data_IF_463844132219
#
_entry.id   IF_463844132219
#
_cell.length_a   1.000
_cell.length_b   1.000
_cell.length_c   1.000
_cell.angle_alpha   90.00
_cell.angle_beta   90.00
_cell.angle_gamma   90.00
#
_symmetry.space_group_name_H-M   'P 1'
#
loop_
_entity.id
_entity.type
_entity.pdbx_description
1 polymer ?
#
# COMPACT_ATOMS: atom_id res chain seq x y z
N UNK A 1 22.12 1.91 -11.99
CA UNK A 1 22.52 2.88 -12.68
C UNK A 1 22.24 2.89 -14.08
N UNK A 2 22.52 3.68 -15.20
CA UNK A 2 21.88 3.40 -16.59
C UNK A 2 23.56 4.19 -17.35
N UNK A 3 23.84 3.19 -17.93
CA UNK A 3 24.97 3.40 -19.21
C UNK A 3 24.42 4.28 -19.90
N UNK A 4 23.24 3.86 -20.20
CA UNK A 4 22.58 4.46 -21.29
C UNK A 4 22.14 5.86 -21.62
N UNK A 5 22.07 6.44 -20.50
CA UNK A 5 21.52 7.70 -20.06
C UNK A 5 21.87 8.84 -20.93
N UNK A 6 23.09 8.73 -21.21
CA UNK A 6 23.48 10.03 -22.47
C UNK A 6 23.05 9.63 -23.86
N UNK A 7 22.48 8.46 -24.06
CA UNK A 7 22.15 8.04 -25.90
C UNK A 7 20.79 8.12 -25.29
N UNK A 8 20.14 8.03 -23.95
CA UNK A 8 18.86 7.96 -24.29
C UNK A 8 18.50 9.57 -24.36
N UNK A 9 19.52 10.63 -23.30
CA UNK A 9 18.91 11.51 -23.63
C UNK A 9 18.93 12.31 -24.95
N UNK A 10 19.95 11.56 -25.85
CA UNK A 10 20.06 11.92 -27.75
C UNK A 10 18.98 11.42 -27.83
N UNK A 11 18.34 10.32 -28.07
CA UNK A 11 17.20 9.42 -28.77
C UNK A 11 16.20 10.17 -28.16
N UNK A 12 15.74 11.28 -26.91
CA UNK A 12 14.53 12.03 -26.89
C UNK A 12 14.68 13.60 -27.06
N UNK A 13 15.54 14.02 -27.26
CA UNK A 13 16.30 14.93 -28.13
C UNK A 13 15.84 14.96 -29.35
N UNK A 14 16.14 14.04 -30.29
CA UNK A 14 15.91 13.89 -31.16
C UNK A 14 14.76 13.40 -32.00
N UNK A 15 13.19 12.57 -31.15
CA UNK A 15 12.63 12.24 -31.16
C UNK A 15 11.40 13.72 -30.78
N UNK A 16 11.69 14.25 -30.17
CA UNK A 16 10.91 15.56 -30.20
C UNK A 16 11.01 16.22 -30.71
N UNK A 17 12.47 16.74 -31.45
CA UNK A 17 12.68 17.63 -32.44
C UNK A 17 11.79 17.24 -34.09
N UNK A 18 11.70 15.77 -33.57
CA UNK A 18 10.96 15.29 -35.00
C UNK A 18 9.70 15.58 -35.33
N UNK A 19 9.03 14.57 -33.83
CA UNK A 19 7.48 15.53 -33.75
C UNK A 19 7.52 16.60 -33.98
N UNK A 20 7.82 17.86 -33.11
CA UNK A 20 7.00 18.92 -33.18
C UNK A 20 7.71 20.04 -33.90
N UNK A 21 8.75 19.28 -34.71
CA UNK A 21 9.81 20.43 -35.73
C UNK A 21 9.73 21.71 -35.09
N UNK A 22 10.50 21.62 -33.55
CA UNK A 22 11.19 22.82 -33.20
C UNK A 22 12.19 22.75 -32.30
N UNK A 23 13.02 23.72 -31.84
CA UNK A 23 14.44 23.46 -30.71
C UNK A 23 13.70 22.62 -29.64
N UNK A 24 14.54 22.10 -29.44
CA UNK A 24 14.68 21.09 -28.23
C UNK A 24 15.75 21.12 -27.22
N UNK A 25 15.48 21.44 -26.16
CA UNK A 25 16.26 21.92 -25.12
C UNK A 25 16.03 20.38 -24.17
N UNK A 26 17.41 19.53 -23.72
CA UNK A 26 17.25 18.44 -22.90
C UNK A 26 18.12 18.99 -21.52
N UNK A 27 17.61 18.92 -20.10
CA UNK A 27 18.08 19.17 -18.88
C UNK A 27 18.04 17.74 -18.02
N UNK A 28 19.22 17.54 -17.63
CA UNK A 28 19.28 16.36 -16.74
C UNK A 28 19.16 16.70 -15.26
N UNK A 29 18.42 15.93 -14.70
CA UNK A 29 18.51 16.53 -13.01
C UNK A 29 18.86 15.04 -12.24
N UNK A 30 20.24 14.88 -11.65
CA UNK A 30 21.39 13.99 -11.69
C UNK A 30 20.43 13.80 -9.58
N UNK A 31 19.40 12.94 -9.73
CA UNK A 31 19.10 12.61 -7.91
C UNK A 31 19.83 11.13 -8.01
N UNK A 32 21.36 10.55 -8.32
CA UNK A 32 21.49 9.36 -7.72
C UNK A 32 22.96 9.66 -6.55
N UNK A 33 23.51 8.90 -6.30
CA UNK A 33 24.44 8.90 -4.45
C UNK A 33 25.62 8.81 -5.36
N UNK A 34 26.42 8.85 -6.35
CA UNK A 34 27.60 9.03 -6.93
C UNK A 34 28.09 10.16 -7.37
N UNK A 35 29.15 10.68 -6.61
CA UNK A 35 29.32 12.38 -6.47
C UNK A 35 29.80 12.73 -7.95
N UNK A 36 30.90 11.74 -8.87
CA UNK A 36 31.67 11.64 -10.01
C UNK A 36 31.12 11.51 -11.08
N UNK A 37 29.24 11.06 -10.70
CA UNK A 37 28.68 10.38 -12.23
C UNK A 37 28.00 11.52 -12.34
N UNK A 38 28.54 12.39 -13.24
CA UNK A 38 27.76 13.53 -14.18
C UNK A 38 27.92 13.37 -15.62
N UNK A 39 27.17 12.36 -16.67
CA UNK A 39 27.02 12.65 -18.00
C UNK A 39 26.77 14.23 -18.47
N UNK A 40 27.09 14.69 -19.08
CA UNK A 40 26.85 16.14 -19.56
C UNK A 40 26.19 16.03 -21.48
N UNK A 41 26.65 14.98 -21.94
CA UNK A 41 27.05 14.78 -22.96
C UNK A 41 26.87 13.40 -23.86
N UNK A 42 26.72 13.40 -25.19
CA UNK A 42 26.55 11.77 -25.97
C UNK A 42 26.83 12.12 -27.28
N UNK A 43 28.14 11.70 -27.88
CA UNK A 43 28.65 11.89 -29.30
C UNK A 43 28.78 10.11 -30.12
N UNK A 44 29.23 10.12 -31.27
CA UNK A 44 29.64 9.69 -32.42
C UNK A 44 29.97 9.51 -33.21
N UNK A 45 31.01 9.27 -33.80
CA UNK A 45 31.49 9.32 -35.41
C UNK A 45 31.49 7.99 -35.97
N UNK A 46 31.08 8.19 -36.91
CA UNK A 46 31.37 7.18 -37.99
C UNK A 46 31.68 7.35 -39.95
N UNK A 47 32.46 6.93 -39.92
CA UNK A 47 33.34 7.22 -41.56
C UNK A 47 32.96 8.78 -41.97
N UNK A 48 33.66 9.46 -40.86
CA UNK A 48 33.05 11.06 -40.98
C UNK A 48 32.27 11.65 -40.55
N UNK A 49 31.08 11.28 -40.52
CA UNK A 49 29.58 11.71 -39.76
C UNK A 49 30.20 11.87 -37.81
N UNK A 50 29.86 12.89 -37.57
CA UNK A 50 29.64 12.99 -36.40
C UNK A 50 28.29 13.42 -36.17
N UNK A 51 27.82 13.18 -34.33
CA UNK A 51 26.94 13.35 -33.87
C UNK A 51 27.19 13.77 -32.48
N UNK A 52 27.27 15.20 -32.23
CA UNK A 52 27.24 15.42 -30.57
C UNK A 52 25.85 16.06 -30.02
N UNK A 53 25.84 15.22 -29.15
CA UNK A 53 24.43 16.52 -28.29
C UNK A 53 25.36 16.52 -26.67
N UNK A 54 25.41 18.55 -26.42
CA UNK A 54 25.40 18.68 -25.50
C UNK A 54 24.30 19.02 -24.51
N UNK A 55 24.45 18.68 -23.11
CA UNK A 55 22.59 18.76 -22.55
C UNK A 55 23.52 19.67 -20.92
N UNK A 56 22.76 20.68 -20.23
CA UNK A 56 22.98 20.69 -18.95
C UNK A 56 22.35 20.11 -17.86
N UNK A 57 23.48 19.57 -17.09
CA UNK A 57 22.94 18.80 -15.67
C UNK A 57 23.09 18.98 -14.46
N UNK A 58 22.51 19.27 -13.93
CA UNK A 58 22.15 19.65 -12.37
C UNK A 58 22.64 18.61 -11.14
N UNK A 59 23.04 18.44 -10.62
CA UNK A 59 23.70 17.34 -9.34
C UNK A 59 22.89 17.68 -7.68
N UNK A 60 22.03 16.87 -7.69
CA UNK A 60 21.22 17.20 -6.62
C UNK A 60 22.08 17.12 -5.15
N UNK A 61 23.44 16.35 -5.14
CA UNK A 61 24.27 15.78 -4.18
C UNK A 61 25.02 17.12 -3.68
N UNK A 62 25.07 18.33 -5.11
CA UNK A 62 25.73 19.41 -4.64
C UNK A 62 25.23 20.39 -3.73
N UNK A 63 24.06 20.52 -3.47
CA UNK A 63 23.41 21.12 -2.56
C UNK A 63 23.19 20.91 -1.45
N UNK A 64 23.62 19.70 -0.93
CA UNK A 64 24.14 19.46 0.55
C UNK A 64 25.18 19.88 1.11
N UNK A 65 25.96 20.67 0.49
CA UNK A 65 26.45 22.05 1.11
C UNK A 65 25.82 23.37 1.07
N UNK A 66 25.02 23.19 0.33
CA UNK A 66 24.39 24.59 0.06
C UNK A 66 23.14 24.50 0.76
N UNK A 67 22.91 23.77 2.25
CA UNK A 67 22.01 22.84 3.07
C UNK A 67 21.01 24.65 3.41
N UNK A 68 21.94 25.41 3.80
CA UNK A 68 21.25 26.61 4.15
C UNK A 68 20.52 27.66 3.57
N UNK A 69 21.30 27.61 1.74
CA UNK A 69 20.84 28.50 0.92
C UNK A 69 19.27 27.71 0.15
N UNK A 70 19.36 26.49 0.22
CA UNK A 70 17.98 25.96 0.05
C UNK A 70 16.85 25.55 1.75
N UNK A 71 17.07 25.92 2.51
CA UNK A 71 16.39 26.82 3.89
C UNK A 71 15.39 27.94 3.87
N UNK A 72 16.80 28.80 2.93
CA UNK A 72 16.57 30.11 2.68
C UNK A 72 15.34 30.88 1.84
N UNK A 73 15.71 29.48 0.49
CA UNK A 73 15.05 29.86 -0.26
C UNK A 73 13.52 29.94 -0.62
N UNK A 74 12.95 30.65 -0.69
CA UNK A 74 11.41 30.59 -1.40
C UNK A 74 10.85 29.95 -2.53
N UNK A 75 12.06 29.03 -3.30
CA UNK A 75 11.45 27.99 -4.45
C UNK A 75 11.12 26.31 -3.89
N UNK A 76 9.64 26.46 -3.48
CA UNK A 76 9.18 25.35 -3.44
C UNK A 76 9.78 24.02 -4.22
N UNK A 77 10.68 24.03 -4.97
CA UNK A 77 11.24 22.89 -5.06
C UNK A 77 12.57 22.50 -4.15
N UNK A 78 12.80 23.86 -4.01
CA UNK A 78 14.39 23.96 -2.38
C UNK A 78 13.58 22.21 -1.42
N UNK A 79 12.41 22.51 -0.90
CA UNK A 79 12.31 21.48 0.14
C UNK A 79 11.98 20.47 -0.59
N UNK A 80 11.85 20.01 -1.85
CA UNK A 80 12.07 18.58 -2.52
C UNK A 80 12.99 18.30 -2.37
N UNK A 81 14.10 19.46 -3.04
CA UNK A 81 15.82 18.61 -2.74
C UNK A 81 16.10 18.39 -1.22
N UNK A 82 15.74 19.35 -0.50
CA UNK A 82 16.40 18.77 0.53
C UNK A 82 15.47 17.57 1.26
N UNK A 83 14.27 17.12 0.60
CA UNK A 83 13.23 16.08 0.98
C UNK A 83 13.79 14.73 0.19
N UNK A 84 14.68 14.87 -0.83
CA UNK A 84 15.39 13.70 -1.51
C UNK A 84 16.62 13.56 -1.03
N UNK A 85 17.42 14.72 -0.36
CA UNK A 85 19.06 14.68 0.16
C UNK A 85 18.84 13.88 1.39
N UNK A 86 17.57 13.94 2.55
CA UNK A 86 17.61 13.36 3.54
C UNK A 86 17.03 11.90 3.03
N UNK A 87 16.19 11.35 2.62
CA UNK A 87 15.60 10.42 2.14
C UNK A 87 16.79 9.88 2.07
N UNK A 88 17.85 9.56 1.57
CA UNK A 88 18.82 9.15 1.07
C UNK A 88 19.76 9.24 2.22
N UNK A 89 20.20 9.74 2.83
CA UNK A 89 21.08 10.12 4.20
C UNK A 89 20.30 9.50 5.23
N UNK A 90 19.18 9.42 5.54
CA UNK A 90 18.65 8.41 6.56
C UNK A 90 17.72 6.77 5.87
N UNK A 91 18.64 6.25 4.69
CA UNK A 91 18.42 4.83 4.62
C UNK A 91 18.79 4.17 5.42
N UNK A 92 17.95 3.12 5.73
CA UNK A 92 17.97 2.64 6.93
C UNK A 92 17.94 2.99 8.60
N UNK A 93 17.34 4.24 8.73
CA UNK A 93 17.53 5.19 9.89
C UNK A 93 16.12 5.75 10.07
N UNK A 94 14.90 4.86 10.31
CA UNK A 94 13.96 5.12 10.47
C UNK A 94 13.34 6.19 11.44
N UNK A 95 14.43 6.33 12.34
CA UNK A 95 13.53 7.36 13.30
C UNK A 95 14.16 8.62 13.02
N UNK A 96 15.19 8.67 11.93
CA UNK A 96 16.04 10.18 12.06
C UNK A 96 15.24 10.28 10.76
N UNK A 97 14.91 9.65 9.55
CA UNK A 97 13.95 9.63 8.46
C UNK A 97 12.49 10.52 9.23
N UNK A 98 11.70 9.95 9.91
CA UNK A 98 10.69 10.55 10.84
C UNK A 98 11.20 11.67 11.05
N UNK A 99 12.30 12.40 12.12
CA UNK A 99 12.60 13.55 12.37
C UNK A 99 12.58 14.24 11.18
N UNK A 100 13.65 14.14 10.25
CA UNK A 100 13.61 14.78 9.60
C UNK A 100 12.08 15.41 8.34
N UNK A 101 11.29 14.40 8.01
CA UNK A 101 9.91 14.31 7.60
C UNK A 101 9.61 15.40 8.29
N UNK A 102 9.12 15.35 9.84
CA UNK A 102 8.57 16.34 10.11
C UNK A 102 8.79 18.03 10.23
N UNK A 103 10.19 17.87 9.87
CA UNK A 103 11.23 19.20 9.73
C UNK A 103 10.77 19.77 8.70
N UNK A 104 10.62 19.12 7.63
CA UNK A 104 10.22 19.17 6.08
C UNK A 104 9.36 19.59 6.30
N UNK A 105 7.93 18.80 6.49
CA UNK A 105 6.48 19.20 6.61
C UNK A 105 6.13 20.56 7.58
N UNK A 106 6.74 20.57 8.73
CA UNK A 106 6.42 21.35 9.61
C UNK A 106 7.11 23.28 8.38
N UNK A 107 8.34 23.08 8.07
CA UNK A 107 8.84 23.57 6.99
C UNK A 107 7.87 24.38 6.24
N UNK A 108 7.40 23.70 5.36
CA UNK A 108 5.84 24.48 4.41
C UNK A 108 5.08 25.11 4.99
N UNK A 109 4.70 25.47 6.20
CA UNK A 109 3.97 25.77 7.13
C UNK A 109 4.76 27.41 7.27
N UNK A 110 5.82 27.30 7.23
CA UNK A 110 6.60 28.41 8.01
C UNK A 110 6.91 29.25 6.63
N UNK A 111 6.72 28.50 5.28
CA UNK A 111 7.21 29.62 3.88
C UNK A 111 5.35 29.91 3.75
N UNK A 112 5.63 31.28 3.21
CA UNK A 112 4.60 31.59 2.63
C UNK A 112 4.26 30.83 1.39
N UNK A 113 3.85 29.77 1.08
CA UNK A 113 2.65 29.10 0.19
C UNK A 113 1.33 29.07 0.27
N UNK A 114 1.18 29.29 -0.75
CA UNK A 114 -0.21 29.03 -1.12
C UNK A 114 -0.91 27.02 -0.55
N UNK A 115 -2.04 27.30 0.42
CA UNK A 115 -2.59 26.33 1.00
C UNK A 115 -2.94 25.20 -0.51
N UNK A 116 -2.91 24.98 -1.67
CA UNK A 116 -2.46 24.29 -2.35
C UNK A 116 -1.13 23.67 -3.02
N UNK A 117 -0.69 24.66 -2.94
CA UNK A 117 1.17 24.26 -3.06
C UNK A 117 1.60 23.15 -1.49
N UNK A 118 1.22 23.62 -0.36
CA UNK A 118 1.13 22.79 0.89
C UNK A 118 1.12 21.56 0.47
N UNK A 119 -0.07 21.06 0.37
CA UNK A 119 -0.78 20.14 -0.06
C UNK A 119 -0.14 18.99 -1.19
N UNK A 120 -0.03 19.66 -2.30
CA UNK A 120 0.77 18.89 -3.38
C UNK A 120 2.12 18.89 -2.89
N UNK A 121 3.31 19.72 -2.21
CA UNK A 121 4.29 19.37 -1.54
C UNK A 121 4.73 18.41 -0.59
N UNK A 122 3.58 18.57 0.05
CA UNK A 122 3.15 17.21 1.59
C UNK A 122 2.99 16.22 1.07
N UNK A 123 2.73 15.78 0.00
CA UNK A 123 1.83 14.50 -0.84
C UNK A 123 3.27 14.06 -1.51
N UNK A 124 4.41 14.77 -2.07
CA UNK A 124 5.48 14.33 -3.15
C UNK A 124 6.34 14.13 -1.58
N UNK A 125 6.64 14.65 -0.19
CA UNK A 125 7.91 14.63 0.61
C UNK A 125 6.78 12.95 1.09
N UNK A 126 5.86 12.83 1.21
CA UNK A 126 4.97 11.66 2.12
C UNK A 126 5.48 10.41 1.52
N UNK A 127 5.21 10.47 0.39
CA UNK A 127 5.11 9.75 -0.55
C UNK A 127 6.72 9.29 -0.78
N UNK A 128 8.11 10.17 -0.82
CA UNK A 128 9.40 10.48 -1.19
C UNK A 128 9.93 9.18 0.13
N UNK A 129 9.68 10.17 1.47
CA UNK A 129 9.76 9.67 2.65
C UNK A 129 9.09 8.52 3.35
N UNK A 130 9.13 7.64 2.99
CA UNK A 130 8.82 6.24 3.40
C UNK A 130 8.84 5.85 4.60
N UNK A 131 7.57 5.58 5.83
CA UNK A 131 8.08 5.36 7.25
C UNK A 131 7.26 4.06 7.53
N UNK A 132 7.56 3.34 8.40
CA UNK A 132 6.51 2.29 8.93
C UNK A 132 5.04 2.91 9.28
N UNK A 133 4.52 1.92 9.08
CA UNK A 133 3.42 2.60 10.04
C UNK A 133 2.98 3.62 10.69
N UNK A 134 3.92 2.76 12.50
CA UNK A 134 3.55 3.19 13.78
C UNK A 134 4.20 4.48 13.88
N UNK A 135 5.38 4.71 12.92
CA UNK A 135 6.26 5.89 12.65
C UNK A 135 5.03 7.07 12.13
N UNK A 136 4.43 6.49 10.72
CA UNK A 136 3.94 7.52 10.32
C UNK A 136 2.47 7.69 10.87
N UNK A 137 1.70 7.01 11.77
CA UNK A 137 0.97 7.41 12.48
C UNK A 137 1.23 8.36 13.46
N UNK A 138 2.09 8.05 14.24
CA UNK A 138 3.03 9.60 15.00
C UNK A 138 3.44 10.98 14.67
N UNK A 139 3.57 10.25 13.34
CA UNK A 139 3.89 11.86 12.77
C UNK A 139 2.92 12.57 11.66
N UNK A 140 0.87 11.87 12.27
CA UNK A 140 0.32 12.32 12.07
C UNK A 140 -0.12 12.95 12.81
N UNK A 141 -0.52 12.36 13.84
CA UNK A 141 -0.46 12.85 15.55
C UNK A 141 0.29 14.06 15.33
N UNK A 142 1.20 14.48 15.70
CA UNK A 142 1.95 15.62 15.21
C UNK A 142 1.36 16.66 14.62
N UNK A 143 1.35 16.21 13.31
CA UNK A 143 1.04 17.50 12.32
C UNK A 143 -0.21 18.05 12.80
N UNK A 144 -1.70 17.01 12.99
CA UNK A 144 -2.36 17.49 13.61
C UNK A 144 -2.74 18.18 14.63
N UNK A 145 -2.01 17.85 15.43
CA UNK A 145 -1.39 19.37 16.73
C UNK A 145 -0.99 20.24 16.33
N UNK A 146 -0.10 20.27 15.46
CA UNK A 146 0.51 21.69 14.99
C UNK A 146 -1.14 22.70 14.40
N UNK A 147 -1.32 21.92 13.50
CA UNK A 147 -2.44 22.34 12.72
C UNK A 147 -3.54 23.05 13.27
N UNK A 148 -3.67 22.30 14.80
CA UNK A 148 -4.93 22.84 15.43
C UNK A 148 -4.20 23.99 16.05
N UNK A 149 -2.95 24.12 16.83
CA UNK A 149 -2.37 25.70 17.52
C UNK A 149 -2.23 26.34 16.58
N UNK A 150 -2.57 26.37 15.05
CA UNK A 150 -2.10 27.53 14.19
C UNK A 150 -3.13 27.85 13.35
N UNK A 151 -4.32 26.95 13.48
CA UNK A 151 -6.11 27.12 13.26
C UNK A 151 -5.73 27.33 11.26
N UNK A 152 -5.20 26.18 10.98
CA UNK A 152 -4.86 26.21 9.60
C UNK A 152 -4.98 24.46 9.41
N UNK A 153 -6.39 24.09 9.28
CA UNK A 153 -6.17 22.46 9.15
C UNK A 153 -5.53 21.80 7.64
N UNK A 154 -5.12 21.40 7.45
CA UNK A 154 -4.88 20.45 5.81
C UNK A 154 -5.75 19.64 5.63
N UNK A 155 -7.21 19.93 5.36
CA UNK A 155 -8.27 19.10 5.71
C UNK A 155 -8.24 17.92 4.48
N UNK A 156 -7.21 18.05 3.15
CA UNK A 156 -7.44 17.42 1.85
C UNK A 156 -6.69 15.71 2.40
N UNK A 157 -5.99 15.78 3.13
CA UNK A 157 -4.70 14.59 2.58
C UNK A 157 -4.90 13.75 3.50
N UNK A 158 -4.65 14.48 4.98
CA UNK A 158 -4.83 13.53 6.15
C UNK A 158 -6.40 12.62 6.04
N UNK A 159 -7.04 13.22 5.77
CA UNK A 159 -8.15 13.07 5.43
C UNK A 159 -8.20 12.14 4.52
N UNK A 160 -7.87 12.21 3.46
CA UNK A 160 -7.97 11.16 1.95
C UNK A 160 -7.28 9.93 2.28
N UNK A 161 -6.09 9.92 3.27
CA UNK A 161 -5.33 8.71 3.78
C UNK A 161 -6.11 8.09 4.80
N UNK A 162 -6.79 8.67 5.81
CA UNK A 162 -7.39 8.35 6.54
C UNK A 162 -8.81 7.62 6.42
N UNK A 163 -9.19 7.83 4.98
CA UNK A 163 -10.40 7.46 4.39
C UNK A 163 -9.95 6.35 3.65
N UNK A 164 -8.90 6.02 2.89
CA UNK A 164 -7.78 5.06 2.70
C UNK A 164 -7.85 3.72 3.48
N UNK A 165 -6.98 4.56 4.61
CA UNK A 165 -6.86 3.43 5.85
C UNK A 165 -7.98 2.56 6.25
N UNK A 166 -9.50 3.64 6.13
CA UNK A 166 -10.68 3.40 6.72
C UNK A 166 -10.77 2.28 5.65
N UNK A 167 -10.92 2.38 4.86
CA UNK A 167 -11.31 1.27 3.39
C UNK A 167 -10.64 0.32 3.64
N UNK A 168 -9.37 0.12 3.64
CA UNK A 168 -8.56 -1.02 4.27
C UNK A 168 -8.51 -2.08 5.52
N UNK A 169 -8.95 -1.10 6.36
CA UNK A 169 -8.68 -1.77 7.65
C UNK A 169 -10.21 -2.60 7.32
N UNK A 170 -11.29 -1.88 6.45
CA UNK A 170 -13.08 -2.53 6.59
C UNK A 170 -12.80 -3.57 6.22
N UNK A 171 -11.73 -3.43 4.89
CA UNK A 171 -11.93 -5.11 4.36
C UNK A 171 -10.86 -5.86 4.91
N UNK A 172 -9.95 -5.91 5.32
CA UNK A 172 -9.29 -6.84 6.15
C UNK A 172 -10.01 -7.66 7.33
N UNK A 173 -11.05 -6.56 7.64
CA UNK A 173 -11.66 -6.54 9.04
C UNK A 173 -13.10 -7.89 8.13
N UNK A 174 -13.50 -7.46 7.36
CA UNK A 174 -14.53 -7.99 6.39
C UNK A 174 -14.52 -9.19 6.15
N UNK A 175 -12.91 -9.79 5.46
CA UNK A 175 -12.48 -10.93 5.01
C UNK A 175 -12.29 -11.84 6.04
N UNK A 176 -11.15 -11.11 7.43
CA UNK A 176 -11.28 -11.69 8.42
C UNK A 176 -12.42 -12.78 9.37
N UNK A 177 -13.48 -11.84 9.14
CA UNK A 177 -14.95 -12.53 9.68
C UNK A 177 -15.51 -13.46 8.60
N UNK A 178 -15.37 -12.75 7.37
CA UNK A 178 -16.15 -13.78 6.67
C UNK A 178 -15.38 -15.25 6.06
N UNK A 179 -14.55 -15.45 6.66
CA UNK A 179 -13.48 -16.80 6.73
C UNK A 179 -13.45 -17.50 8.14
N UNK A 180 -13.96 -16.66 8.91
CA UNK A 180 -13.94 -17.06 10.49
C UNK A 180 -15.60 -17.76 10.15
N UNK A 181 -16.52 -17.14 10.01
CA UNK A 181 -18.25 -17.70 9.38
C UNK A 181 -18.32 -18.81 8.81
N UNK A 182 -17.28 -18.37 7.27
CA UNK A 182 -17.47 -19.46 6.52
C UNK A 182 -16.45 -20.70 7.30
N UNK A 183 -15.56 -20.42 7.89
CA UNK A 183 -15.33 -22.19 8.77
C UNK A 183 -16.18 -22.63 9.39
N UNK A 184 -16.98 -22.11 10.31
CA UNK A 184 -18.21 -22.30 11.50
C UNK A 184 -19.34 -22.95 10.34
N UNK A 185 -19.16 -22.36 8.95
CA UNK A 185 -20.55 -23.10 8.27
C UNK A 185 -20.08 -24.45 7.66
N UNK A 186 -18.91 -24.38 7.07
CA UNK A 186 -18.57 -25.55 6.45
C UNK A 186 -18.09 -26.82 7.40
N UNK A 187 -17.66 -26.34 8.38
CA UNK A 187 -17.96 -27.12 9.43
C UNK A 187 -19.11 -27.98 9.98
N UNK A 188 -19.87 -27.17 10.09
CA UNK A 188 -21.64 -27.44 10.34
C UNK A 188 -22.04 -28.44 9.14
N UNK A 189 -21.66 -27.77 7.63
CA UNK A 189 -21.91 -28.82 6.79
C UNK A 189 -21.72 -29.98 6.66
N UNK A 190 -20.08 -30.17 6.68
CA UNK A 190 -19.01 -31.16 6.96
C UNK A 190 -20.15 -32.51 8.01
N UNK A 191 -20.55 -31.57 9.38
CA UNK A 191 -21.04 -32.69 9.93
C UNK A 191 -22.33 -33.37 9.85
N UNK A 192 -23.22 -32.67 9.18
CA UNK A 192 -24.32 -32.65 8.68
C UNK A 192 -24.61 -34.12 7.53
N UNK A 193 -23.63 -33.95 6.53
CA UNK A 193 -22.89 -34.57 5.73
C UNK A 193 -22.50 -35.65 5.95
N UNK A 194 -21.95 -36.13 7.14
CA UNK A 194 -21.18 -37.00 7.37
C UNK A 194 -22.78 -37.68 8.09
N UNK A 195 -22.80 -37.64 8.98
CA UNK A 195 -24.17 -37.49 9.49
C UNK A 195 -25.06 -38.20 8.40
N UNK A 196 -25.80 -38.09 7.21
CA UNK A 196 -26.10 -38.44 6.35
C UNK A 196 -25.78 -39.67 5.64
N UNK A 197 -24.22 -39.34 5.29
CA UNK A 197 -23.58 -40.70 4.65
C UNK A 197 -23.51 -41.98 5.29
N UNK A 198 -23.37 -41.92 6.82
CA UNK A 198 -22.99 -42.69 7.86
C UNK A 198 -24.36 -43.76 7.98
N UNK A 199 -25.24 -43.18 7.71
CA UNK A 199 -26.84 -43.67 7.81
C UNK A 199 -27.14 -44.28 6.21
N UNK A 200 -26.62 -43.31 5.15
CA UNK A 200 -27.21 -43.80 3.56
C UNK A 200 -26.06 -45.29 4.22
N UNK A 201 -24.99 -45.31 4.26
CA UNK A 201 -24.08 -46.71 4.24
C UNK A 201 -25.05 -48.01 5.04
N UNK A 202 -25.26 -47.65 6.21
CA UNK A 202 -25.53 -48.57 7.06
C UNK A 202 -27.10 -48.94 6.90
N UNK A 203 -28.37 -48.51 6.12
CA UNK A 203 -29.35 -48.58 6.60
C UNK A 203 -29.67 -48.46 4.54
N UNK A 204 -29.55 -47.95 4.22
CA UNK A 204 -30.10 -47.72 2.68
C UNK A 204 -30.56 -46.12 2.44
N UNK A 205 -31.38 -46.04 2.04
CA UNK A 205 -31.74 -45.16 1.33
C UNK A 205 -32.56 -44.25 2.71
N UNK A 206 -32.46 -42.92 3.17
CA UNK A 206 -33.07 -42.14 4.19
C UNK A 206 -34.31 -41.48 3.65
N UNK A 207 -35.31 -41.35 4.66
CA UNK A 207 -36.02 -40.82 4.44
C UNK A 207 -36.08 -38.98 4.04
N UNK A 208 -36.38 -38.62 3.55
CA UNK A 208 -36.46 -36.86 3.23
C UNK A 208 -36.71 -36.24 4.20
N UNK A 209 -37.56 -36.52 5.03
CA UNK A 209 -37.93 -36.47 7.26
C UNK A 209 -36.78 -35.97 7.80
N UNK A 210 -35.85 -37.20 7.73
CA UNK A 210 -34.55 -36.98 8.34
C UNK A 210 -33.70 -36.38 7.73
N UNK A 211 -33.51 -36.48 6.58
CA UNK A 211 -32.29 -35.05 5.87
C UNK A 211 -32.89 -33.60 6.39
N UNK A 212 -34.39 -33.28 6.55
CA UNK A 212 -34.47 -32.41 6.30
C UNK A 212 -34.51 -31.71 7.96
N UNK A 213 -34.61 -32.59 8.95
CA UNK A 213 -34.41 -32.58 10.63
C UNK A 213 -33.10 -31.92 10.50
N UNK A 214 -31.69 -32.97 9.73
CA UNK A 214 -30.33 -32.39 9.77
C UNK A 214 -29.98 -31.58 9.36
N UNK A 215 -30.29 -31.28 8.17
CA UNK A 215 -30.01 -30.18 7.62
C UNK A 215 -30.43 -28.64 8.58
N UNK A 216 -31.36 -28.59 9.28
CA UNK A 216 -31.87 -27.46 10.17
C UNK A 216 -31.09 -27.10 11.33
N UNK A 217 -30.51 -28.28 11.79
CA UNK A 217 -29.76 -28.20 12.97
C UNK A 217 -28.37 -27.50 13.14
N UNK A 218 -28.11 -26.15 13.82
CA UNK A 218 -27.11 -25.48 14.15
C UNK A 218 -26.40 -25.53 15.09
N UNK A 219 -26.41 -26.17 16.23
CA UNK A 219 -25.51 -26.69 17.19
C UNK A 219 -24.46 -27.76 17.26
N UNK A 220 -23.60 -27.41 16.67
CA UNK A 220 -22.14 -28.92 16.65
C UNK A 220 -22.13 -30.02 17.60
N UNK A 221 -22.70 -29.70 18.93
CA UNK A 221 -22.14 -30.48 19.44
C UNK A 221 -23.48 -31.49 19.20
N UNK A 222 -24.63 -30.75 19.48
CA UNK A 222 -25.92 -32.13 18.59
C UNK A 222 -25.21 -32.92 17.66
N UNK A 223 -24.68 -32.11 16.85
CA UNK A 223 -24.70 -33.02 15.44
C UNK A 223 -23.17 -34.26 15.33
N UNK A 224 -22.13 -33.70 16.53
CA UNK A 224 -21.38 -35.24 17.17
C UNK A 224 -22.06 -36.03 17.70
N UNK A 225 -23.01 -35.58 18.79
CA UNK A 225 -23.53 -37.04 19.21
C UNK A 225 -24.33 -37.71 18.72
N UNK A 226 -25.27 -37.03 17.42
CA UNK A 226 -25.90 -37.77 16.08
C UNK A 226 -25.03 -38.60 15.45
N UNK A 227 -24.26 -37.97 15.28
CA UNK A 227 -22.90 -38.53 14.27
C UNK A 227 -22.50 -40.18 14.63
N UNK A 228 -22.17 -39.90 16.54
CA UNK A 228 -21.86 -41.12 17.38
C UNK A 228 -23.16 -42.07 17.10
N UNK A 229 -24.09 -41.71 17.33
CA UNK A 229 -25.61 -42.33 17.57
C UNK A 229 -26.15 -43.08 16.29
N UNK A 230 -25.46 -42.13 14.76
CA UNK A 230 -25.80 -42.90 13.62
C UNK A 230 -24.88 -44.14 13.25
N UNK A 231 -23.47 -44.05 14.16
CA UNK A 231 -22.71 -45.45 13.76
C UNK A 231 -23.11 -46.30 15.20
N UNK A 232 -24.33 -46.16 15.85
CA UNK A 232 -24.24 -47.15 16.93
C UNK A 232 -25.33 -47.67 17.14
N UNK A 233 -26.37 -47.26 16.47
CA UNK A 233 -28.02 -47.60 16.42
C UNK A 233 -27.78 -49.34 15.53
N UNK A 234 -29.10 -49.66 16.10
CA UNK A 234 -28.91 -50.67 15.18
C UNK A 234 -29.99 -50.73 14.10
N UNK A 235 -30.93 -50.16 13.97
CA UNK A 235 -32.03 -49.28 13.10
C UNK A 235 -32.44 -48.29 12.70
N UNK A 236 -32.97 -47.83 11.46
CA UNK A 236 -32.93 -46.19 11.38
C UNK A 236 -34.11 -45.72 12.09
N UNK A 237 -35.20 -46.58 12.25
CA UNK A 237 -36.66 -46.51 13.74
C UNK A 237 -35.36 -46.12 15.32
N UNK A 238 -35.01 -46.69 15.42
CA UNK A 238 -34.35 -46.78 16.38
C UNK A 238 -33.52 -45.09 16.95
N UNK A 239 -32.80 -45.11 15.40
CA UNK A 239 -32.57 -43.89 15.13
C UNK A 239 -33.06 -42.54 14.89
N UNK A 240 -34.50 -42.68 14.77
CA UNK A 240 -35.50 -41.64 14.55
C UNK A 240 -35.97 -41.09 15.86
N UNK A 241 -36.39 -42.19 16.70
CA UNK A 241 -36.53 -42.21 18.55
C UNK A 241 -35.87 -41.48 19.18
N UNK A 242 -34.55 -41.78 18.60
CA UNK A 242 -33.21 -41.21 19.99
C UNK A 242 -33.31 -39.47 19.13
N UNK A 243 -33.52 -39.20 17.70
CA UNK A 243 -33.56 -37.74 16.84
C UNK A 243 -34.69 -37.05 17.66
N UNK A 244 -35.87 -37.63 17.75
CA UNK A 244 -36.71 -36.93 18.26
C UNK A 244 -37.05 -37.03 19.76
N UNK A 245 -36.35 -37.46 20.67
CA UNK A 245 -35.73 -36.71 22.17
C UNK A 245 -35.29 -35.81 22.24
N UNK A 246 -33.62 -35.49 21.05
CA UNK A 246 -33.10 -34.40 21.25
C UNK A 246 -33.67 -33.27 20.60
N UNK A 247 -34.81 -33.11 19.81
CA UNK A 247 -35.37 -32.41 19.27
C UNK A 247 -36.49 -31.60 20.58
N UNK A 248 -36.45 -32.02 21.23
CA UNK A 248 -37.37 -31.26 22.40
C UNK A 248 -36.57 -30.38 22.97
#
# INVERSE_FOLDING_TARGET
YEENFPQRMYIYNYRAFDLYQKPVISLAILGDERVNWRPDSYNYTIAGCEVSLKFPTVKLLDYEESWSELEASSNPFAIIVMAHLKTKATTGKLPEREQWKWRLIRGLYEKEFEREQIIKLFEIIDNMMTLSPKLQSSLESKIKQFEEERTMPLVSNMELRGRKIGEEIGELRGIERGKEIGKEIGALEKSRDAIKTVLTVRFGQISSEIEEIIGKMTNPTILEELLKLAATTNSLAEFKQSLAKINI
#
